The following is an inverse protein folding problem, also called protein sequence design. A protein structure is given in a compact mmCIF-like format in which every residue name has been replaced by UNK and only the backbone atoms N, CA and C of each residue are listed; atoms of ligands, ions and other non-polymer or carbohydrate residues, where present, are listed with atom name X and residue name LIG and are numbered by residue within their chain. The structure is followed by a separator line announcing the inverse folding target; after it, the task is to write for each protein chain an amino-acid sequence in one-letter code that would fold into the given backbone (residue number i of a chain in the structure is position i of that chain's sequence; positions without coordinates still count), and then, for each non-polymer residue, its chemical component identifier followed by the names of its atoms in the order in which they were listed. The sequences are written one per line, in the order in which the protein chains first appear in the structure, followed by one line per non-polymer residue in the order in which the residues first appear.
data_IF_771936459846
#
_entry.id   IF_771936459846
#
_cell.length_a   1.000
_cell.length_b   1.000
_cell.length_c   1.000
_cell.angle_alpha   90.00
_cell.angle_beta   90.00
_cell.angle_gamma   90.00
#
_symmetry.space_group_name_H-M   'P 1'
#
loop_
_entity.id
_entity.type
_entity.pdbx_description
1 polymer ?
#
# COMPACT_ATOMS: atom_id res chain seq x y z
N UNK A 1 5.47 39.26 51.41
CA UNK A 1 6.53 39.01 50.29
C UNK A 1 6.02 37.66 49.14
N UNK A 2 4.96 37.89 48.60
CA UNK A 2 4.59 36.80 48.18
C UNK A 2 5.03 36.54 46.84
N UNK A 3 5.84 35.02 46.42
CA UNK A 3 5.69 34.84 44.83
C UNK A 3 4.88 34.31 44.34
N UNK A 4 4.22 34.84 43.27
CA UNK A 4 3.48 34.24 42.56
C UNK A 4 3.62 33.40 41.45
N UNK A 5 3.26 31.74 41.38
CA UNK A 5 3.69 31.02 39.97
C UNK A 5 3.70 31.56 38.87
N UNK A 6 4.19 31.76 38.02
CA UNK A 6 4.05 32.47 36.55
C UNK A 6 3.37 30.98 35.72
N UNK A 7 2.39 31.03 35.29
CA UNK A 7 1.35 30.20 34.37
C UNK A 7 2.19 29.95 32.78
N UNK A 8 2.48 29.00 32.82
CA UNK A 8 3.06 28.89 30.85
C UNK A 8 1.98 28.79 30.07
N UNK A 9 1.46 29.45 29.44
CA UNK A 9 0.88 29.48 28.07
C UNK A 9 1.64 28.59 27.19
N UNK A 10 1.02 27.34 26.90
CA UNK A 10 1.79 26.79 25.55
C UNK A 10 1.53 27.67 24.33
N UNK A 11 2.27 28.14 23.73
CA UNK A 11 1.87 28.74 22.48
C UNK A 11 2.25 28.36 21.43
N UNK A 12 0.91 28.03 20.44
CA UNK A 12 0.61 27.65 19.24
C UNK A 12 1.89 27.73 18.22
N UNK A 13 2.95 26.97 18.08
CA UNK A 13 3.59 27.24 17.01
C UNK A 13 3.28 26.97 15.55
N UNK A 14 2.67 28.32 14.87
CA UNK A 14 2.22 28.14 13.66
C UNK A 14 3.43 27.79 12.66
N UNK A 15 2.79 26.64 11.99
CA UNK A 15 3.55 25.74 11.16
C UNK A 15 4.13 27.12 10.07
N UNK A 16 4.89 27.78 9.42
CA UNK A 16 5.38 29.00 8.66
C UNK A 16 5.90 27.90 7.26
N UNK A 17 5.21 28.13 6.48
CA UNK A 17 5.13 27.92 5.03
C UNK A 17 6.10 27.95 4.66
N UNK A 18 7.75 27.59 4.68
CA UNK A 18 8.65 28.07 3.70
C UNK A 18 8.39 27.36 2.55
N UNK A 19 7.74 28.83 1.60
CA UNK A 19 7.68 28.64 -0.02
C UNK A 19 9.40 29.55 -0.09
N UNK A 20 10.01 27.90 -0.57
CA UNK A 20 10.84 27.48 -1.32
C UNK A 20 10.55 27.51 -2.64
N UNK A 21 10.34 29.31 -3.48
CA UNK A 21 10.86 28.88 -4.78
C UNK A 21 11.59 28.10 -6.01
N UNK A 22 11.20 27.35 -5.97
CA UNK A 22 11.76 26.15 -6.94
C UNK A 22 11.19 26.41 -8.60
N UNK A 23 11.58 27.61 -8.65
CA UNK A 23 11.01 27.83 -10.50
C UNK A 23 11.69 27.10 -10.94
N UNK A 24 11.74 25.66 -11.06
CA UNK A 24 12.02 25.09 -11.96
C UNK A 24 11.20 24.37 -13.35
N UNK A 25 10.98 25.09 -14.76
CA UNK A 25 9.87 24.65 -15.38
C UNK A 25 8.98 23.88 -15.12
N UNK A 26 7.40 24.33 -14.83
CA UNK A 26 6.59 23.28 -15.25
C UNK A 26 6.53 23.86 -16.72
N UNK A 27 6.94 22.60 -17.10
CA UNK A 27 6.14 22.84 -18.84
C UNK A 27 4.66 22.80 -18.60
N UNK A 28 3.70 23.49 -19.39
CA UNK A 28 2.54 23.18 -19.25
C UNK A 28 2.44 22.02 -19.20
N UNK A 29 1.30 21.06 -19.18
CA UNK A 29 0.79 20.11 -18.76
C UNK A 29 0.05 20.04 -20.15
N UNK A 30 0.19 19.05 -21.25
CA UNK A 30 -0.09 19.30 -22.55
C UNK A 30 -1.73 18.70 -22.32
N UNK A 31 -2.61 19.49 -23.72
CA UNK A 31 -3.85 19.18 -23.27
C UNK A 31 -3.82 17.75 -22.98
N UNK A 32 -4.01 17.05 -23.54
CA UNK A 32 -3.93 15.63 -23.21
C UNK A 32 -3.61 14.71 -21.99
N UNK A 33 -2.43 15.09 -21.66
CA UNK A 33 -2.01 15.09 -20.40
C UNK A 33 -3.52 15.66 -19.16
N UNK A 34 -3.87 16.80 -19.80
CA UNK A 34 -5.17 17.39 -18.66
C UNK A 34 -6.38 16.47 -18.99
N UNK A 35 -6.90 16.29 -20.01
CA UNK A 35 -7.76 15.52 -20.37
C UNK A 35 -7.25 13.93 -19.33
N UNK A 36 -6.58 13.55 -19.66
CA UNK A 36 -6.49 11.97 -19.14
C UNK A 36 -6.39 11.96 -17.49
N UNK A 37 -6.27 13.06 -16.57
CA UNK A 37 -6.36 13.26 -15.28
C UNK A 37 -7.57 13.70 -14.94
N UNK A 38 -8.13 13.55 -15.93
CA UNK A 38 -10.00 13.78 -15.25
C UNK A 38 -10.27 12.84 -15.85
N UNK A 39 -10.15 11.86 -16.66
CA UNK A 39 -10.50 10.27 -16.99
C UNK A 39 -10.45 9.66 -15.84
N UNK A 40 -8.92 9.95 -15.19
CA UNK A 40 -8.59 9.22 -14.02
C UNK A 40 -9.08 9.57 -13.20
N UNK A 41 -9.70 11.07 -12.36
CA UNK A 41 -10.07 11.29 -11.43
C UNK A 41 -11.56 10.52 -11.75
N UNK A 42 -12.12 11.18 -12.39
CA UNK A 42 -13.52 10.16 -13.06
C UNK A 42 -13.60 8.43 -12.87
N UNK A 43 -12.27 8.29 -12.54
CA UNK A 43 -12.44 6.40 -12.96
C UNK A 43 -12.09 6.09 -11.14
N UNK A 44 -11.40 6.84 -10.31
CA UNK A 44 -10.90 6.50 -8.96
C UNK A 44 -12.42 6.81 -8.66
N UNK A 45 -13.09 7.73 -7.99
CA UNK A 45 -14.45 8.86 -7.76
C UNK A 45 -15.57 7.35 -7.84
N UNK A 46 -15.69 6.56 -9.42
CA UNK A 46 -16.63 5.66 -9.65
C UNK A 46 -16.55 4.62 -8.84
N UNK A 47 -14.95 4.31 -8.79
CA UNK A 47 -14.28 2.93 -8.38
C UNK A 47 -14.98 3.41 -6.42
N UNK A 48 -14.89 4.55 -6.10
CA UNK A 48 -14.84 4.92 -4.49
C UNK A 48 -16.43 4.46 -4.60
N UNK A 49 -17.38 4.99 -4.93
CA UNK A 49 -18.79 4.85 -5.52
C UNK A 49 -19.10 3.36 -5.09
N UNK A 50 -18.27 2.56 -6.42
CA UNK A 50 -18.75 0.75 -5.95
C UNK A 50 -18.12 0.14 -4.62
N UNK A 51 -17.18 0.92 -4.02
CA UNK A 51 -16.22 0.37 -2.99
C UNK A 51 -17.40 0.68 -1.70
N UNK A 52 -18.39 1.90 -1.65
CA UNK A 52 -18.87 2.36 -0.99
C UNK A 52 -20.37 1.89 -0.41
N UNK A 53 -20.87 1.42 -1.47
CA UNK A 53 -22.05 0.78 -2.46
C UNK A 53 -21.76 -0.70 -2.13
N UNK A 54 -21.09 -1.45 -2.11
CA UNK A 54 -20.43 -2.94 -1.69
C UNK A 54 -20.32 -3.05 -0.10
N UNK A 55 -19.70 -2.14 0.35
CA UNK A 55 -19.58 -2.19 1.83
C UNK A 55 -20.56 -2.83 2.70
N UNK A 56 -20.40 -4.49 3.45
CA UNK A 56 -21.26 -4.24 4.32
C UNK A 56 -22.04 -3.87 5.75
N UNK A 57 -22.85 -3.94 6.29
CA UNK A 57 -23.06 -2.87 7.96
C UNK A 57 -21.44 -3.60 8.82
N UNK A 58 -20.85 -4.27 8.57
CA UNK A 58 -19.98 -4.77 9.39
C UNK A 58 -18.46 -4.00 8.77
N UNK A 59 -18.73 -3.12 8.16
CA UNK A 59 -17.62 -2.13 7.79
C UNK A 59 -16.17 -3.02 6.91
N UNK A 60 -16.93 -4.03 6.42
CA UNK A 60 -16.20 -5.14 5.81
C UNK A 60 -16.48 -5.12 3.92
N UNK A 61 -16.28 -5.97 3.26
CA UNK A 61 -16.00 -6.19 1.86
C UNK A 61 -16.28 -7.58 1.38
N UNK A 62 -17.44 -8.31 0.65
CA UNK A 62 -17.27 -9.84 0.52
C UNK A 62 -15.93 -9.99 -0.43
N UNK A 63 -15.66 -11.22 0.12
CA UNK A 63 -13.99 -11.42 -0.20
C UNK A 63 -14.30 -12.73 -0.66
N UNK A 64 -13.75 -13.46 -2.02
CA UNK A 64 -14.22 -15.16 -2.67
C UNK A 64 -15.16 -15.78 -2.44
N UNK A 65 -14.85 -16.83 -2.84
CA UNK A 65 -15.93 -17.99 -2.86
C UNK A 65 -16.84 -17.88 -1.21
N UNK A 66 -15.91 -17.90 -0.30
CA UNK A 66 -16.35 -17.99 1.39
C UNK A 66 -17.34 -16.58 1.61
N UNK A 67 -17.48 -15.79 0.87
CA UNK A 67 -17.62 -14.41 1.29
C UNK A 67 -17.42 -14.12 3.03
N UNK A 68 -16.44 -14.94 3.60
CA UNK A 68 -15.95 -14.27 4.76
C UNK A 68 -15.48 -12.59 4.99
N UNK A 69 -14.96 -11.97 5.88
CA UNK A 69 -14.78 -10.84 6.05
C UNK A 69 -13.15 -10.81 5.79
N UNK A 70 -12.34 -10.65 5.52
CA UNK A 70 -10.95 -10.57 5.06
C UNK A 70 -10.14 -8.94 5.86
N UNK A 71 -9.60 -8.95 6.95
CA UNK A 71 -8.90 -7.64 7.15
C UNK A 71 -7.80 -7.39 6.10
N UNK A 72 -7.17 -8.19 5.14
CA UNK A 72 -6.38 -7.51 4.03
C UNK A 72 -7.25 -6.69 2.92
N UNK A 73 -8.77 -7.25 2.83
CA UNK A 73 -9.23 -6.61 1.72
C UNK A 73 -9.85 -5.30 2.16
N UNK A 74 -10.53 -5.54 3.59
CA UNK A 74 -10.76 -4.11 4.45
C UNK A 74 -9.98 -3.50 4.46
N UNK A 75 -8.87 -3.22 4.57
CA UNK A 75 -7.52 -2.66 4.03
C UNK A 75 -7.01 -1.79 3.66
N UNK A 76 -7.49 -3.10 2.11
CA UNK A 76 -6.95 -2.32 0.74
C UNK A 76 -8.09 -1.39 0.36
N UNK A 77 -9.31 -1.69 0.72
CA UNK A 77 -10.47 -0.81 -0.16
C UNK A 77 -9.97 0.77 1.32
N UNK A 78 -10.02 0.45 2.64
CA UNK A 78 -9.60 1.46 3.45
C UNK A 78 -9.01 2.56 2.74
N UNK A 79 -7.51 1.74 2.03
CA UNK A 79 -6.37 2.57 1.98
C UNK A 79 -6.99 3.34 0.75
N UNK A 80 -7.54 2.29 -0.54
CA UNK A 80 -8.04 3.03 -1.79
C UNK A 80 -8.87 4.51 -0.95
N UNK A 81 -9.86 4.59 -0.11
CA UNK A 81 -10.34 5.73 0.22
C UNK A 81 -9.40 6.78 0.64
N UNK A 82 -8.42 6.57 1.40
CA UNK A 82 -7.67 7.32 2.29
C UNK A 82 -6.44 8.27 1.19
N UNK A 83 -6.42 7.17 0.08
CA UNK A 83 -5.31 7.56 -1.46
C UNK A 83 -5.97 8.42 -1.84
N UNK A 84 -7.56 8.91 -2.31
CA UNK A 84 -8.14 10.46 -2.31
C UNK A 84 -8.26 11.04 -1.55
N UNK A 85 -7.90 10.76 -0.31
CA UNK A 85 -8.34 11.96 0.91
C UNK A 85 -9.47 12.09 1.43
N UNK A 86 -10.07 10.63 1.18
CA UNK A 86 -11.19 10.46 2.02
C UNK A 86 -10.29 9.83 3.39
N UNK A 87 -11.26 10.75 4.85
CA UNK A 87 -10.71 10.29 5.53
C UNK A 87 -11.65 10.03 7.22
N UNK A 88 -11.47 9.79 8.10
CA UNK A 88 -12.47 9.30 9.30
C UNK A 88 -13.10 10.42 9.41
N UNK A 89 -14.51 10.43 9.93
CA UNK A 89 -15.22 11.29 10.74
C UNK A 89 -15.81 13.06 9.41
N UNK A 90 -15.15 12.85 8.19
CA UNK A 90 -15.60 14.14 7.23
C UNK A 90 -15.63 13.27 6.26
N UNK A 91 -16.47 14.17 5.06
CA UNK A 91 -16.48 14.02 4.13
C UNK A 91 -17.83 13.29 3.45
N UNK A 92 -17.88 12.45 2.23
CA UNK A 92 -19.14 11.87 1.77
C UNK A 92 -18.86 10.68 2.38
N UNK A 93 -17.73 10.02 2.47
CA UNK A 93 -17.20 8.44 2.35
C UNK A 93 -17.23 8.39 4.33
N UNK A 94 -17.24 9.37 4.96
CA UNK A 94 -16.81 9.53 6.58
C UNK A 94 -17.44 8.05 7.16
N UNK A 95 -18.57 7.56 6.92
CA UNK A 95 -19.18 6.18 7.66
C UNK A 95 -18.17 5.24 7.36
N UNK A 96 -18.54 5.23 6.04
CA UNK A 96 -17.49 4.33 5.21
C UNK A 96 -16.39 4.14 5.73
N UNK A 97 -15.03 4.96 5.81
CA UNK A 97 -14.19 4.93 6.18
C UNK A 97 -13.68 4.46 7.64
N UNK A 98 -14.55 4.96 8.45
CA UNK A 98 -15.07 5.37 10.02
C UNK A 98 -15.18 3.45 10.41
N UNK A 99 -15.71 2.69 9.59
CA UNK A 99 -16.89 1.78 9.88
C UNK A 99 -15.69 0.15 9.68
N UNK A 100 -14.88 0.73 9.01
CA UNK A 100 -13.45 0.13 8.22
C UNK A 100 -12.45 0.24 9.68
N UNK A 101 -12.28 1.47 9.92
CA UNK A 101 -11.21 1.37 10.89
C UNK A 101 -11.79 0.94 12.35
N UNK A 102 -12.95 1.10 12.53
CA UNK A 102 -13.57 0.58 13.73
C UNK A 102 -13.45 -1.15 13.55
N UNK A 103 -13.45 -1.55 12.73
CA UNK A 103 -13.68 -3.11 12.15
C UNK A 103 -11.96 -3.72 12.01
N UNK A 104 -11.39 -3.31 11.75
CA UNK A 104 -9.83 -3.04 11.92
C UNK A 104 -9.28 -2.81 13.23
N UNK A 105 -9.89 -2.20 13.95
CA UNK A 105 -8.88 -2.38 15.73
C UNK A 105 -9.77 -3.12 15.73
N UNK A 106 -10.98 -3.52 15.82
CA UNK A 106 -11.74 -4.96 16.27
C UNK A 106 -10.94 -6.31 15.73
N UNK A 107 -10.60 -6.28 15.43
CA UNK A 107 -9.66 -7.15 14.50
C UNK A 107 -8.43 -7.98 15.30
N UNK A 108 -8.21 -7.25 16.44
CA UNK A 108 -6.96 -7.06 16.76
C UNK A 108 -7.31 -8.66 17.63
N UNK A 109 -6.70 -9.37 17.59
CA UNK A 109 -6.28 -10.44 18.34
C UNK A 109 -5.63 -11.31 19.92
N UNK A 110 -5.56 -11.44 20.77
CA UNK A 110 -4.80 -11.75 21.97
C UNK A 110 -3.39 -11.72 21.40
N UNK A 111 -3.33 -12.64 20.31
CA UNK A 111 -1.73 -12.44 20.03
C UNK A 111 -1.09 -11.14 18.96
N UNK A 112 -1.73 -10.25 19.26
CA UNK A 112 -1.72 -9.19 18.31
C UNK A 112 -1.65 -8.89 16.64
N UNK A 113 -2.43 -9.87 16.43
CA UNK A 113 -2.63 -10.14 14.77
C UNK A 113 -3.85 -9.44 14.32
N UNK A 114 -3.89 -8.33 13.57
CA UNK A 114 -4.95 -7.66 12.71
C UNK A 114 -5.58 -8.74 11.92
N UNK A 115 -6.55 -9.86 12.27
CA UNK A 115 -6.92 -10.78 11.26
C UNK A 115 -8.44 -11.09 11.90
N UNK A 116 -9.14 -10.90 11.02
CA UNK A 116 -10.55 -11.48 11.36
C UNK A 116 -10.74 -13.19 11.47
N UNK A 117 -11.59 -13.28 12.15
CA UNK A 117 -12.06 -14.79 12.24
C UNK A 117 -12.69 -15.70 11.21
N UNK A 118 -11.84 -16.17 10.56
CA UNK A 118 -12.31 -17.08 8.99
C UNK A 118 -11.71 -17.12 7.84
N UNK A 119 -10.86 -15.91 7.88
CA UNK A 119 -10.44 -14.88 6.16
C UNK A 119 -9.61 -15.01 5.81
N UNK A 120 -8.77 -16.35 6.20
CA UNK A 120 -7.19 -16.37 5.35
C UNK A 120 -7.18 -17.17 4.07
N UNK A 121 -6.71 -16.74 3.31
CA UNK A 121 -6.50 -17.61 1.77
C UNK A 121 -5.24 -18.37 2.05
N UNK A 122 -4.01 -17.64 2.70
CA UNK A 122 -2.99 -18.15 2.85
C UNK A 122 -2.12 -18.11 4.35
N UNK A 123 -2.78 -17.30 4.75
CA UNK A 123 -1.54 -16.80 6.18
C UNK A 123 -2.31 -15.75 6.73
N UNK A 124 -2.31 -15.29 8.36
CA UNK A 124 -2.42 -14.40 8.64
C UNK A 124 -1.22 -12.79 8.55
N UNK A 125 -0.36 -13.34 7.78
CA UNK A 125 0.77 -12.24 7.70
C UNK A 125 0.43 -11.35 6.30
N UNK A 126 -0.05 -11.51 5.58
CA UNK A 126 -0.89 -11.07 4.28
C UNK A 126 -1.85 -9.90 4.77
N UNK A 127 -2.67 -10.21 5.52
CA UNK A 127 -3.45 -9.50 6.31
C UNK A 127 -3.41 -8.67 7.48
N UNK A 128 -2.11 -9.50 8.23
CA UNK A 128 -1.81 -8.10 9.34
C UNK A 128 -0.81 -7.16 8.82
N UNK A 129 0.01 -7.37 7.93
CA UNK A 129 0.74 -6.70 7.31
C UNK A 129 -0.09 -5.28 6.21
N UNK A 130 -1.51 -5.59 5.57
CA UNK A 130 -2.31 -4.24 5.29
C UNK A 130 -2.58 -3.96 6.66
N UNK A 131 -3.51 -4.45 7.18
CA UNK A 131 -4.25 -3.98 7.90
C UNK A 131 -3.14 -3.13 8.96
N UNK A 132 -1.96 -3.02 9.40
CA UNK A 132 -1.37 -2.24 9.90
C UNK A 132 -1.24 -1.29 9.08
N UNK A 133 -0.90 -1.41 8.07
CA UNK A 133 -0.65 -0.08 6.93
C UNK A 133 -1.60 0.53 6.80
N UNK A 134 -3.09 0.25 6.85
CA UNK A 134 -4.45 1.20 6.99
C UNK A 134 -4.51 2.12 8.19
N UNK A 135 -4.69 1.42 9.27
CA UNK A 135 -4.41 1.61 10.16
C UNK A 135 -3.60 2.68 10.75
N UNK A 136 -2.40 2.40 10.60
CA UNK A 136 -1.50 3.96 10.45
C UNK A 136 -1.53 5.03 9.64
N UNK A 137 -2.18 4.75 8.36
CA UNK A 137 -2.15 5.66 7.32
C UNK A 137 -3.86 6.39 7.85
N UNK A 138 -4.43 5.76 8.40
CA UNK A 138 -5.63 6.25 8.82
C UNK A 138 -5.49 7.15 10.20
N UNK A 139 -4.41 6.89 11.42
CA UNK A 139 -4.01 7.35 12.81
C UNK A 139 -3.21 8.74 12.11
N UNK A 140 -3.08 9.29 10.94
CA UNK A 140 -2.61 10.44 10.98
C UNK A 140 -3.99 11.58 10.49
N UNK A 141 -5.21 11.16 10.89
CA UNK A 141 -6.53 12.09 10.39
C UNK A 141 -7.62 11.87 11.98
N UNK A 142 -7.11 10.70 12.39
CA UNK A 142 -8.37 10.56 13.51
C UNK A 142 -7.52 10.27 15.18
N UNK A 143 -7.90 10.69 15.99
CA UNK A 143 -7.59 10.28 17.22
C UNK A 143 -8.73 9.56 17.81
N UNK A 144 -8.53 7.45 17.74
CA UNK A 144 -9.40 6.57 18.58
C UNK A 144 -8.34 6.49 18.96
N UNK A 145 -9.09 6.16 20.85
CA UNK A 145 -8.64 5.62 21.87
C UNK A 145 -8.15 4.12 21.58
N UNK A 146 -6.74 3.90 22.08
CA UNK A 146 -5.90 2.39 21.74
C UNK A 146 -5.63 2.59 20.53
N UNK A 147 -5.85 3.47 19.17
CA UNK A 147 -5.49 3.24 17.99
C UNK A 147 -3.82 3.11 18.15
N UNK A 148 -3.02 4.49 18.57
CA UNK A 148 -1.58 4.14 18.34
C UNK A 148 -0.84 2.95 19.46
N UNK A 149 -2.18 2.63 20.06
CA UNK A 149 -1.19 1.03 21.01
C UNK A 149 -1.39 0.14 20.05
N UNK A 150 -2.44 0.24 19.15
CA UNK A 150 -2.93 -0.74 18.53
C UNK A 150 -1.62 -0.90 17.14
N UNK A 151 -1.61 0.08 16.64
CA UNK A 151 -0.63 0.02 15.48
C UNK A 151 0.97 -0.50 16.35
N UNK A 152 1.17 0.20 17.39
CA UNK A 152 2.62 -0.08 17.82
C UNK A 152 2.42 -1.33 18.08
N UNK A 153 1.68 -2.39 19.10
CA UNK A 153 1.55 -3.40 18.90
C UNK A 153 1.50 -4.60 17.75
N UNK A 154 0.76 -4.04 16.72
CA UNK A 154 0.83 -4.53 15.25
C UNK A 154 2.26 -4.89 14.90
N UNK A 155 2.77 -3.23 14.78
CA UNK A 155 4.37 -3.52 14.34
C UNK A 155 5.54 -4.08 15.09
N UNK A 156 4.99 -4.21 16.72
CA UNK A 156 6.11 -5.44 17.12
C UNK A 156 5.73 -6.16 17.03
N UNK A 157 4.56 -7.14 16.12
CA UNK A 157 4.71 -8.11 15.45
C UNK A 157 5.68 -8.45 14.56
N UNK A 158 5.12 -7.99 14.26
CA UNK A 158 5.99 -7.66 12.22
C UNK A 158 7.50 -7.83 12.35
N UNK A 159 7.73 -7.31 13.63
CA UNK A 159 9.39 -7.08 14.00
C UNK A 159 9.67 -8.30 14.44
N UNK A 160 8.74 -9.26 15.44
CA UNK A 160 9.00 -10.22 16.06
C UNK A 160 9.00 -11.36 14.90
N UNK A 161 8.47 -11.28 13.90
CA UNK A 161 8.03 -12.51 13.21
C UNK A 161 9.07 -12.40 12.05
N UNK A 162 10.03 -11.40 11.93
CA UNK A 162 11.35 -11.80 10.88
C UNK A 162 11.74 -12.64 11.06
N UNK A 163 11.84 -13.35 10.35
CA UNK A 163 13.12 -14.91 10.27
C UNK A 163 14.31 -14.47 10.35
N UNK A 164 15.28 -15.41 10.31
CA UNK A 164 16.82 -15.50 10.09
C UNK A 164 17.32 -15.13 9.23
N UNK A 165 16.65 -15.36 8.06
CA UNK A 165 16.85 -14.65 6.53
C UNK A 165 16.80 -12.80 6.45
N UNK A 166 15.99 -12.31 7.73
CA UNK A 166 15.17 -10.82 7.32
C UNK A 166 14.20 -10.70 6.42
N UNK A 167 13.44 -11.81 6.37
CA UNK A 167 12.30 -11.82 5.31
C UNK A 167 10.70 -12.27 6.13
N UNK A 168 9.88 -12.31 5.55
CA UNK A 168 8.61 -12.78 6.21
C UNK A 168 8.01 -13.86 5.23
N UNK A 169 7.19 -14.57 6.11
CA UNK A 169 6.00 -15.46 5.46
C UNK A 169 4.82 -15.73 6.03
N UNK A 170 3.84 -16.54 5.46
CA UNK A 170 2.68 -16.99 5.74
C UNK A 170 2.26 -16.79 7.60
N UNK A 171 2.93 -17.17 8.37
CA UNK A 171 3.01 -17.36 9.47
C UNK A 171 3.81 -16.42 10.24
N UNK A 172 3.63 -16.39 12.05
CA UNK A 172 4.10 -15.21 12.54
C UNK A 172 5.62 -15.79 13.11
N UNK A 173 5.57 -17.27 12.96
CA UNK A 173 6.83 -17.63 13.23
C UNK A 173 7.48 -18.81 12.21
N UNK A 174 7.98 -17.76 10.73
CA UNK A 174 8.18 -18.80 9.28
C UNK A 174 9.45 -19.09 9.96
N UNK A 175 9.43 -20.30 9.17
CA UNK A 175 11.35 -20.99 9.09
C UNK A 175 12.07 -20.00 7.62
N UNK A 176 11.33 -20.12 6.31
CA UNK A 176 11.39 -19.40 5.36
C UNK A 176 11.06 -18.01 5.07
N UNK A 177 11.09 -17.66 4.19
CA UNK A 177 10.29 -15.93 3.65
C UNK A 177 10.35 -16.20 2.18
N UNK A 178 8.80 -15.33 2.12
CA UNK A 178 9.14 -14.37 0.42
C UNK A 178 8.84 -13.35 0.14
N UNK A 179 9.32 -12.97 -0.99
CA UNK A 179 8.84 -11.83 -1.18
C UNK A 179 7.59 -10.95 -1.27
N UNK A 180 6.79 -11.23 -1.66
CA UNK A 180 5.23 -11.25 -1.54
C UNK A 180 4.95 -10.64 0.26
N UNK A 181 4.98 -11.43 0.67
CA UNK A 181 4.71 -11.07 2.23
C UNK A 181 5.77 -10.23 3.05
N UNK A 182 7.30 -10.34 2.42
CA UNK A 182 7.54 -9.33 2.55
C UNK A 182 7.41 -7.61 2.31
N UNK A 183 7.41 -7.59 1.56
CA UNK A 183 6.62 -6.33 0.98
C UNK A 183 5.57 -5.56 1.66
N UNK A 184 4.71 -6.30 1.68
CA UNK A 184 3.81 -5.90 2.39
C UNK A 184 4.04 -5.49 4.17
N UNK A 185 4.87 -6.30 4.97
CA UNK A 185 5.55 -5.47 5.77
C UNK A 185 6.09 -4.69 5.86
N UNK A 186 7.37 -4.49 4.78
CA UNK A 186 8.28 -3.50 4.64
C UNK A 186 7.26 -2.25 4.23
N UNK A 187 6.26 -2.21 3.41
CA UNK A 187 5.11 -1.07 3.23
C UNK A 187 4.66 -0.61 4.83
N UNK A 188 4.34 -1.62 5.35
CA UNK A 188 3.79 -1.23 6.46
C UNK A 188 4.81 -0.55 7.93
N UNK A 189 6.29 -1.50 8.07
CA UNK A 189 7.39 -0.70 8.86
C UNK A 189 7.38 0.99 7.79
N UNK A 190 7.53 1.32 6.76
CA UNK A 190 7.91 2.36 6.49
C UNK A 190 6.89 3.55 6.98
N UNK A 191 5.40 3.07 6.75
CA UNK A 191 4.20 3.76 7.15
C UNK A 191 4.39 3.93 8.64
N UNK A 192 5.03 2.86 9.70
CA UNK A 192 5.22 3.14 11.34
C UNK A 192 6.44 3.84 11.52
N UNK A 193 7.42 4.12 10.84
CA UNK A 193 8.73 5.26 10.56
C UNK A 193 8.09 6.53 10.72
N UNK A 194 7.12 6.75 9.49
CA UNK A 194 6.86 8.23 9.11
C UNK A 194 5.78 8.62 10.09
N UNK A 195 5.00 7.72 11.00
CA UNK A 195 3.84 7.72 11.85
C UNK A 195 4.95 8.11 13.40
N UNK A 196 6.12 7.63 13.41
CA UNK A 196 7.32 7.78 14.65
C UNK A 196 6.61 6.73 15.53
N UNK A 197 6.49 5.62 15.09
CA UNK A 197 6.27 4.27 16.12
C UNK A 197 7.94 3.39 15.89
N UNK A 198 7.82 2.96 17.01
CA UNK A 198 9.15 1.79 17.32
C UNK A 198 9.26 1.15 15.79
N UNK A 199 10.13 1.22 15.08
CA UNK A 199 10.69 0.12 14.29
C UNK A 199 12.14 0.17 14.45
N UNK A 200 12.90 -1.37 14.91
CA UNK A 200 14.16 -1.06 15.26
C UNK A 200 14.96 -1.12 13.66
N UNK A 201 16.09 -0.68 13.69
CA UNK A 201 16.96 -0.29 12.35
C UNK A 201 17.89 -1.63 12.28
N UNK A 202 17.97 -2.86 13.15
CA UNK A 202 18.03 -3.82 12.32
C UNK A 202 17.09 -4.68 11.85
N UNK A 203 15.82 -4.85 12.06
CA UNK A 203 14.71 -5.39 11.20
C UNK A 203 14.85 -5.06 9.89
N UNK A 204 14.87 -3.32 9.52
CA UNK A 204 15.16 -2.58 8.70
C UNK A 204 16.29 -3.47 7.75
N UNK A 205 17.58 -3.30 8.39
CA UNK A 205 18.43 -3.73 7.53
C UNK A 205 18.65 -5.54 7.08
N UNK A 206 18.01 -5.90 7.69
CA UNK A 206 17.60 -7.47 7.78
C UNK A 206 16.60 -7.72 6.22
N UNK A 207 15.81 -6.83 6.21
CA UNK A 207 14.74 -6.72 5.16
C UNK A 207 15.63 -5.84 3.45
N UNK A 208 16.08 -5.61 3.91
CA UNK A 208 16.60 -4.98 2.74
C UNK A 208 17.85 -5.91 2.18
N UNK A 209 18.63 -6.88 2.81
CA UNK A 209 19.41 -7.92 3.18
C UNK A 209 18.96 -9.07 2.07
N UNK A 210 17.39 -9.29 2.99
CA UNK A 210 16.76 -10.20 2.02
C UNK A 210 16.22 -9.66 0.98
N UNK A 211 15.74 -8.59 0.84
CA UNK A 211 15.17 -8.61 -0.38
C UNK A 211 16.07 -8.23 -1.69
N UNK A 212 17.59 -7.85 -1.40
CA UNK A 212 18.33 -8.08 -2.15
C UNK A 212 19.26 -9.60 -2.27
N UNK A 213 18.82 -11.00 -1.87
CA UNK A 213 18.94 -12.28 -2.16
C UNK A 213 18.18 -12.62 -2.72
N UNK A 214 17.13 -11.95 -2.94
CA UNK A 214 15.51 -12.26 -4.33
C UNK A 214 16.16 -11.85 -5.19
N UNK A 215 17.18 -10.70 -5.82
CA UNK A 215 17.12 -9.89 -7.14
C UNK A 215 18.18 -10.85 -7.92
N UNK A 216 18.02 -10.71 -9.42
CA UNK A 216 18.40 -12.02 -10.11
C UNK A 216 19.35 -10.72 -11.15
N UNK A 217 20.81 -11.47 -11.47
CA UNK A 217 21.88 -10.84 -12.42
C UNK A 217 21.03 -10.47 -13.77
N UNK A 218 20.05 -11.17 -14.24
CA UNK A 218 19.22 -10.93 -15.66
C UNK A 218 18.24 -9.67 -15.25
N UNK A 219 18.32 -9.08 -14.20
CA UNK A 219 17.14 -8.06 -14.01
C UNK A 219 16.33 -8.57 -13.49
N UNK A 220 15.28 -7.84 -12.32
CA UNK A 220 14.03 -7.89 -11.47
C UNK A 220 14.24 -9.34 -10.49
N UNK A 221 12.98 -9.78 -9.75
CA UNK A 221 13.23 -10.35 -8.78
C UNK A 221 12.25 -11.77 -8.62
N UNK A 222 13.49 -12.52 -8.05
CA UNK A 222 11.92 -13.90 -8.02
C UNK A 222 11.35 -13.87 -6.60
N UNK A 223 10.70 -14.56 -6.21
CA UNK A 223 9.69 -14.94 -5.43
C UNK A 223 10.38 -15.28 -4.19
N UNK A 224 11.47 -16.38 -4.31
CA UNK A 224 12.30 -16.69 -3.13
C UNK A 224 13.69 -16.57 -3.58
N UNK A 225 14.97 -17.21 -2.63
CA UNK A 225 16.32 -16.86 -3.16
C UNK A 225 16.52 -18.11 -4.00
N UNK A 226 17.37 -17.78 -5.41
CA UNK A 226 17.61 -18.76 -6.38
C UNK A 226 16.47 -19.37 -7.38
N UNK A 227 15.07 -18.69 -7.04
CA UNK A 227 14.39 -19.25 -8.12
C UNK A 227 14.06 -18.27 -9.22
N UNK A 228 13.55 -18.25 -10.50
CA UNK A 228 13.31 -17.53 -11.78
C UNK A 228 12.56 -16.03 -11.26
N UNK A 229 13.12 -15.30 -12.11
CA UNK A 229 12.24 -13.95 -12.03
C UNK A 229 10.83 -13.52 -12.57
N UNK A 230 10.07 -13.29 -11.00
CA UNK A 230 8.29 -12.76 -11.53
C UNK A 230 8.03 -11.60 -11.35
N UNK A 231 7.38 -10.83 -12.87
CA UNK A 231 6.96 -9.84 -12.73
C UNK A 231 6.29 -8.84 -11.45
N UNK A 232 5.44 -9.63 -10.68
CA UNK A 232 5.11 -9.52 -9.78
C UNK A 232 6.26 -8.77 -8.24
N UNK A 233 6.85 -9.93 -8.17
CA UNK A 233 7.84 -10.17 -7.79
C UNK A 233 8.82 -8.99 -7.90
N UNK A 234 9.33 -8.70 -8.99
CA UNK A 234 10.08 -7.62 -9.89
C UNK A 234 9.31 -6.03 -9.37
N UNK A 235 7.92 -5.83 -8.71
CA UNK A 235 7.63 -4.79 -9.00
C UNK A 235 8.07 -4.69 -6.88
N UNK A 236 7.08 -5.82 -6.42
CA UNK A 236 7.42 -6.16 -4.74
C UNK A 236 8.96 -5.60 -4.51
N UNK A 237 9.72 -5.85 -5.15
CA UNK A 237 11.22 -6.34 -4.59
C UNK A 237 12.24 -4.79 -5.08
N UNK A 238 11.64 -3.92 -5.67
CA UNK A 238 11.96 -2.62 -6.43
C UNK A 238 11.42 -1.35 -5.74
N UNK A 239 10.11 -1.64 -5.46
CA UNK A 239 9.72 -1.36 -4.68
C UNK A 239 9.80 -0.87 -2.85
N UNK A 240 9.91 -2.17 -2.43
CA UNK A 240 10.52 -2.50 -1.22
C UNK A 240 12.09 -1.96 -0.87
N UNK A 241 13.09 -1.99 -1.85
CA UNK A 241 14.12 -1.49 -1.67
C UNK A 241 13.93 0.04 -1.66
N UNK A 242 12.87 0.78 -2.81
CA UNK A 242 13.34 2.10 -3.01
C UNK A 242 12.43 2.46 -1.32
N UNK A 243 11.45 1.76 -0.63
CA UNK A 243 10.88 2.46 0.50
C UNK A 243 11.89 2.30 1.70
N UNK A 244 13.01 1.66 1.56
CA UNK A 244 14.33 0.75 2.71
C UNK A 244 15.20 2.45 2.34
N UNK A 245 14.99 3.07 1.62
CA UNK A 245 16.08 4.13 1.24
C UNK A 245 17.18 3.61 -0.10
N UNK A 246 16.92 2.94 -0.35
CA UNK A 246 18.10 2.12 -1.84
C UNK A 246 17.57 2.38 -3.26
N UNK A 247 17.02 3.72 -3.64
CA UNK A 247 16.79 4.01 -4.30
C UNK A 247 17.60 4.08 -5.60
N UNK A 248 19.06 4.07 -5.40
CA UNK A 248 20.00 3.91 -6.29
C UNK A 248 20.42 2.95 -6.54
N UNK A 249 19.91 1.74 -5.75
CA UNK A 249 20.65 0.00 -5.89
C UNK A 249 20.22 -0.34 -7.57
N UNK A 250 21.61 -1.29 -7.99
CA UNK A 250 21.43 -1.51 -9.63
C UNK A 250 20.73 -2.23 -9.30
N UNK A 251 19.60 -3.42 -8.25
CA UNK A 251 18.47 -4.00 -8.70
C UNK A 251 17.57 -3.51 -8.63
N UNK A 252 17.09 -2.44 -8.33
CA UNK A 252 15.76 -1.42 -8.65
C UNK A 252 15.96 -1.25 -10.02
N UNK A 253 17.00 -0.14 -10.71
CA UNK A 253 17.12 -0.14 -11.74
C UNK A 253 16.79 -1.15 -13.07
N UNK A 254 17.61 -2.25 -12.34
CA UNK A 254 17.32 -3.65 -13.18
C UNK A 254 15.98 -4.05 -13.24
N UNK A 255 15.14 -3.97 -12.14
CA UNK A 255 13.86 -4.81 -11.99
C UNK A 255 12.87 -3.94 -12.78
N UNK A 256 12.92 -2.31 -12.85
CA UNK A 256 12.13 -1.29 -13.58
C UNK A 256 12.51 -1.69 -14.96
N UNK A 257 13.72 -1.31 -15.18
CA UNK A 257 14.02 -1.62 -17.03
C UNK A 257 13.60 -3.08 -17.87
N UNK A 258 13.13 -4.25 -16.70
CA UNK A 258 12.51 -5.64 -17.17
C UNK A 258 11.41 -5.45 -17.18
N UNK A 259 10.70 -5.26 -16.15
CA UNK A 259 8.91 -4.69 -16.20
C UNK A 259 8.92 -3.45 -18.05
N UNK A 260 10.00 -2.90 -17.86
CA UNK A 260 9.57 -1.70 -19.11
C UNK A 260 9.64 -2.91 -20.67
N UNK A 261 10.88 -3.62 -20.43
CA UNK A 261 11.01 -4.42 -21.85
C UNK A 261 10.14 -5.13 -22.35
N UNK A 262 9.02 -5.67 -21.06
CA UNK A 262 8.18 -6.67 -21.11
C UNK A 262 7.22 -6.84 -22.36
N UNK A 263 6.79 -7.47 -23.01
CA UNK A 263 5.63 -7.61 -23.20
C UNK A 263 4.06 -7.30 -22.38
N UNK A 264 3.42 -6.26 -22.49
CA UNK A 264 2.01 -6.26 -21.65
C UNK A 264 1.12 -6.88 -21.89
N UNK A 265 0.76 -7.92 -21.27
CA UNK A 265 -0.65 -8.77 -21.43
C UNK A 265 -1.47 -8.53 -20.04
N UNK A 266 -2.29 -8.01 -19.71
CA UNK A 266 -2.78 -7.32 -18.79
C UNK A 266 -3.85 -8.74 -18.22
N UNK A 267 -4.90 -9.78 -19.50
CA UNK A 267 -5.34 -10.89 -18.85
C UNK A 267 -4.43 -11.84 -18.80
N UNK A 268 -3.22 -12.36 -18.99
CA UNK A 268 -2.30 -13.23 -19.03
C UNK A 268 -1.33 -12.90 -17.84
N UNK A 269 -1.08 -11.82 -17.08
CA UNK A 269 -0.28 -11.66 -16.40
C UNK A 269 -0.98 -12.26 -15.14
N UNK A 270 -0.07 -13.08 -13.98
CA UNK A 270 -0.70 -13.40 -12.52
C UNK A 270 -0.25 -12.41 -11.98
N UNK A 271 -1.32 -12.27 -11.42
CA UNK A 271 -1.21 -11.03 -10.34
C UNK A 271 -1.07 -9.65 -10.96
N UNK A 272 -1.84 -9.62 -11.72
CA UNK A 272 -2.58 -8.24 -12.22
C UNK A 272 -2.22 -6.62 -11.60
N UNK A 273 -3.16 -6.79 -11.25
CA UNK A 273 -3.56 -5.69 -9.92
C UNK A 273 -2.16 -5.96 -9.09
N UNK A 274 -2.12 -6.43 -8.35
CA UNK A 274 -1.17 -6.55 -7.36
C UNK A 274 0.33 -5.82 -8.11
N UNK A 275 0.82 -6.78 -9.14
CA UNK A 275 1.97 -6.75 -9.68
C UNK A 275 2.08 -4.83 -10.14
N UNK A 276 0.63 -4.34 -10.82
CA UNK A 276 0.81 -2.82 -11.37
C UNK A 276 0.64 -1.98 -10.24
N UNK A 277 -0.10 -2.22 -9.16
CA UNK A 277 -0.21 -0.88 -7.68
C UNK A 277 1.24 -1.18 -7.22
N UNK A 278 2.48 -1.75 -7.17
CA UNK A 278 3.56 -2.31 -6.83
C UNK A 278 4.94 -1.47 -7.68
N UNK A 279 4.28 -1.87 -8.95
CA UNK A 279 5.20 -1.18 -9.99
C UNK A 279 5.05 0.18 -10.19
N UNK A 280 3.49 0.74 -10.18
CA UNK A 280 3.66 2.21 -10.27
C UNK A 280 3.77 2.62 -8.96
N UNK A 281 4.32 2.62 -8.07
CA UNK A 281 4.71 3.04 -7.20
C UNK A 281 6.55 3.24 -6.74
N UNK A 282 6.77 1.96 -7.30
CA UNK A 282 8.11 1.51 -7.67
C UNK A 282 9.14 2.30 -8.94
N UNK A 283 7.76 2.81 -10.00
CA UNK A 283 8.51 3.50 -11.04
C UNK A 283 8.19 5.32 -10.65
N UNK A 284 6.98 5.39 -9.74
CA UNK A 284 7.30 6.79 -9.21
C UNK A 284 8.65 7.35 -8.45
N UNK A 285 8.91 6.39 -7.46
CA UNK A 285 9.48 6.42 -6.60
C UNK A 285 11.23 6.49 -6.87
N UNK A 286 11.17 6.13 -7.90
CA UNK A 286 12.55 6.33 -8.98
C UNK A 286 12.70 7.30 -9.65
N UNK A 287 11.66 8.20 -9.78
CA UNK A 287 11.68 9.20 -10.61
C UNK A 287 11.07 9.75 -12.11
N UNK A 288 10.81 11.05 -12.04
CA UNK A 288 10.35 11.73 -13.74
C UNK A 288 10.14 10.19 -14.90
N UNK A 289 11.60 9.75 -15.37
CA UNK A 289 12.10 9.58 -16.42
C UNK A 289 10.97 8.16 -16.56
N UNK A 290 11.54 6.86 -14.90
CA UNK A 290 11.08 5.82 -15.10
C UNK A 290 9.16 5.90 -14.51
N UNK A 291 8.73 7.18 -14.22
CA UNK A 291 7.56 7.04 -14.68
C UNK A 291 6.71 7.33 -15.49
N UNK A 292 7.50 8.36 -16.17
CA UNK A 292 6.86 8.76 -18.06
C UNK A 292 6.87 7.71 -18.66
N UNK A 293 8.11 6.86 -18.86
CA UNK A 293 8.14 5.53 -19.15
C UNK A 293 6.86 4.31 -18.77
N UNK A 294 6.63 4.36 -17.65
CA UNK A 294 5.76 3.38 -17.11
C UNK A 294 4.22 3.92 -17.21
N UNK A 295 3.75 4.86 -16.26
CA UNK A 295 2.41 4.85 -16.05
C UNK A 295 1.35 5.35 -17.21
N UNK A 296 1.71 5.78 -18.63
CA UNK A 296 0.66 5.25 -19.46
C UNK A 296 0.48 4.13 -19.83
N UNK A 297 1.18 3.32 -19.97
CA UNK A 297 0.53 2.01 -20.00
C UNK A 297 -0.17 1.51 -19.24
N UNK A 298 -0.16 1.34 -17.88
CA UNK A 298 -0.73 0.87 -16.87
C UNK A 298 -2.03 2.03 -16.95
N UNK A 299 -1.84 3.10 -16.76
CA UNK A 299 -3.16 4.20 -17.00
C UNK A 299 -4.04 4.06 -18.14
N UNK A 300 -3.82 4.38 -19.20
CA UNK A 300 -4.47 3.28 -20.02
C UNK A 300 -5.64 1.87 -20.10
N UNK A 301 -4.74 1.13 -19.74
CA UNK A 301 -5.31 -0.37 -19.60
C UNK A 301 -6.18 -0.41 -18.29
N UNK A 302 -6.15 0.13 -17.45
CA UNK A 302 -7.17 0.58 -15.70
C UNK A 302 -7.58 1.31 -16.46
N UNK A 303 -8.01 2.39 -17.39
CA UNK A 303 -9.30 3.28 -17.54
C UNK A 303 -9.92 2.45 -18.89
N UNK A 304 -9.58 1.49 -19.55
CA UNK A 304 -10.04 0.78 -20.43
C UNK A 304 -10.78 -0.34 -20.33
N UNK A 305 -10.38 -0.82 -19.53
CA UNK A 305 -10.76 -1.67 -18.27
C UNK A 305 -12.39 -1.96 -17.13
N UNK A 306 -12.15 -0.61 -16.85
CA UNK A 306 -13.21 -0.29 -15.88
C UNK A 306 -14.45 -0.79 -16.14
N UNK A 307 -15.10 -1.45 -15.25
CA UNK A 307 -16.32 -1.73 -15.80
C UNK A 307 -17.74 -0.07 -15.56
N UNK A 308 -18.70 -0.68 -15.87
CA UNK A 308 -19.58 0.34 -16.00
C UNK A 308 -20.13 0.82 -14.45
N UNK A 309 -20.45 -0.02 -14.05
CA UNK A 309 -20.29 -0.69 -12.02
C UNK A 309 -19.03 0.34 -11.47
N UNK A 310 -18.20 0.87 -12.12
CA UNK A 310 -16.82 1.75 -11.39
C UNK A 310 -15.87 0.19 -10.89
N UNK A 311 -16.21 -1.16 -10.97
CA UNK A 311 -15.23 -1.89 -10.34
C UNK A 311 -14.56 -2.59 -11.90
N UNK A 312 -13.19 -3.29 -11.12
CA UNK A 312 -12.38 -3.83 -12.00
C UNK A 312 -12.65 -5.43 -12.17
N UNK A 313 -11.84 -6.01 -12.94
CA UNK A 313 -13.03 -7.38 -13.32
C UNK A 313 -11.39 -7.48 -12.47
N UNK A 314 -11.32 -8.99 -11.88
CA UNK A 314 -9.87 -9.73 -11.44
C UNK A 314 -9.76 -10.53 -12.78
N UNK A 315 -7.57 -10.49 -12.72
CA UNK A 315 -7.51 -11.07 -14.74
C UNK A 315 -6.38 -12.11 -13.81
N UNK A 316 -6.32 -13.13 -14.66
CA UNK A 316 -5.04 -14.40 -14.28
C UNK A 316 -5.11 -14.91 -13.44
N UNK A 317 -4.71 -15.29 -12.39
CA UNK A 317 -4.81 -16.11 -10.76
C UNK A 317 -5.29 -15.42 -10.18
N UNK A 318 -5.94 -14.41 -10.03
CA UNK A 318 -6.56 -13.04 -9.43
C UNK A 318 -8.04 -13.89 -9.25
N UNK A 319 -8.58 -13.79 -10.82
CA UNK A 319 -10.16 -14.61 -10.79
C UNK A 319 -9.66 -15.97 -10.26
N UNK A 320 -8.90 -16.40 -10.77
CA UNK A 320 -9.17 -18.24 -10.63
C UNK A 320 -8.86 -18.26 -9.09
N UNK A 321 -8.70 -17.53 -8.18
CA UNK A 321 -8.43 -17.92 -7.10
C UNK A 321 -9.74 -17.49 -6.17
N UNK A 322 -10.71 -17.00 -7.29
CA UNK A 322 -11.69 -16.07 -6.43
C UNK A 322 -12.25 -15.09 -5.90
N UNK A 323 -10.93 -14.26 -5.91
CA UNK A 323 -10.78 -13.09 -5.30
C UNK A 323 -11.86 -12.22 -6.03
N UNK A 324 -12.49 -11.20 -4.98
CA UNK A 324 -14.03 -10.61 -5.24
C UNK A 324 -13.31 -9.09 -5.66
N UNK A 325 -14.39 -8.66 -6.87
CA UNK A 325 -14.33 -7.63 -7.54
C UNK A 325 -13.28 -6.39 -6.71
N UNK A 326 -13.50 -6.58 -5.17
CA UNK A 326 -13.50 -5.63 -4.45
C UNK A 326 -12.07 -5.28 -4.42
N UNK A 327 -11.22 -6.30 -4.15
CA UNK A 327 -9.81 -6.55 -4.61
C UNK A 327 -9.08 -5.96 -5.79
N UNK A 328 -9.57 -6.23 -6.89
CA UNK A 328 -8.91 -5.79 -8.28
C UNK A 328 -9.10 -4.28 -8.15
N UNK A 329 -10.34 -3.81 -7.43
CA UNK A 329 -10.91 -2.62 -7.71
C UNK A 329 -10.27 -1.63 -6.49
N UNK A 330 -9.80 -1.93 -5.62
CA UNK A 330 -9.34 -1.40 -4.65
C UNK A 330 -7.54 -1.16 -5.34
N UNK A 331 -6.82 -2.06 -5.67
CA UNK A 331 -5.74 -2.47 -6.33
C UNK A 331 -5.33 -1.20 -7.26
N UNK A 332 -6.43 -1.43 -8.47
CA UNK A 332 -6.43 -0.47 -9.66
C UNK A 332 -6.59 1.11 -9.16
N UNK A 333 -7.65 1.61 -8.22
CA UNK A 333 -8.02 2.75 -7.84
C UNK A 333 -6.62 3.17 -7.05
N UNK A 334 -5.86 2.45 -6.48
CA UNK A 334 -4.08 2.85 -5.74
C UNK A 334 -3.57 2.74 -6.45
N UNK A 335 -3.34 2.52 -7.58
CA UNK A 335 -2.60 2.32 -9.02
C UNK A 335 -2.69 3.31 -9.37
N UNK A 336 -3.75 4.15 -9.73
CA UNK A 336 -4.47 5.01 -10.70
C UNK A 336 -3.97 6.64 -9.90
N UNK A 337 -3.87 6.35 -8.68
CA UNK A 337 -4.24 7.75 -7.06
C UNK A 337 -2.72 8.10 -7.15
N UNK A 338 -1.28 7.17 -8.08
CA UNK A 338 0.11 7.46 -7.06
C UNK A 338 0.29 8.93 -7.39
N UNK A 339 -0.86 9.55 -8.38
CA UNK A 339 -0.65 10.79 -8.88
C UNK A 339 -0.94 11.64 -7.96
N UNK A 340 -2.00 11.30 -7.02
CA UNK A 340 -2.45 12.50 -6.02
C UNK A 340 -1.60 12.32 -4.40
N UNK A 341 -1.13 11.63 -4.40
CA UNK A 341 0.01 11.67 -3.20
C UNK A 341 -0.16 11.76 -1.63
N UNK A 342 -1.73 11.57 -1.55
CA UNK A 342 -2.46 11.31 0.02
C UNK A 342 -1.98 10.66 1.03
N UNK A 343 -1.38 9.41 0.74
CA UNK A 343 -0.94 8.06 1.61
C UNK A 343 0.78 8.60 1.79
N UNK A 344 1.50 8.62 3.09
CA UNK A 344 2.93 9.26 3.86
C UNK A 344 3.57 8.02 3.33
N UNK A 345 3.01 7.19 3.66
CA UNK A 345 3.86 5.79 3.47
C UNK A 345 4.82 5.58 2.02
N UNK A 346 3.87 6.45 1.02
CA UNK A 346 4.93 6.51 -0.56
C UNK A 346 5.10 7.77 -0.74
N UNK A 347 5.48 8.46 0.58
CA UNK A 347 5.94 9.92 0.45
C UNK A 347 7.28 9.75 0.42
N UNK A 348 8.05 10.43 -0.88
CA UNK A 348 9.36 10.81 -0.43
C UNK A 348 9.83 11.72 0.93
#
# INVERSE_FOLDING_TARGET
MGKRPMSRTWGWCAAATLLVGLSAGRGAASDADSADLVRVEAAVDRALEYLAATQDASGSWPHGLSQQPNSGIDALCLLAFLGRGHVPGRGPYRETVGRTVDALLASRRPDDLLVRAGGHSHGPMYEHGLATLALIEASGWVTTPGMRETCQAAVDLIVKAQNREGGWRYQPKPQDADLSVTVMQVVALRAAQNARLDVPQETVDNAIRYVKTCARPEGGFSYQPGQGVKNAQSAAGALSLALLGRFDDPAVAGALESLQKREYRPQMDDYFHYMNYYSMQAHFQAGERQWAAWHPRVRGVLLDAQNTDGSWPGWGEERLNGQAKCYSTALATMALEVYMHYLPAYQR
#
